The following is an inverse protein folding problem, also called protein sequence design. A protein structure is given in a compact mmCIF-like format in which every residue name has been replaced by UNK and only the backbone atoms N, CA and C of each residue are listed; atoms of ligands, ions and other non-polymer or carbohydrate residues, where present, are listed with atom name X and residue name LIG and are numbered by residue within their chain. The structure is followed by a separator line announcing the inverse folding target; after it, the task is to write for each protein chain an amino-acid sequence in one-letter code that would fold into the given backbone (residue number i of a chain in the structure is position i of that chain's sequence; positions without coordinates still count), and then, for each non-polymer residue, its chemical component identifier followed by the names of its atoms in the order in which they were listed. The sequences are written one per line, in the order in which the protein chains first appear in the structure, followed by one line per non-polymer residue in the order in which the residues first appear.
data_IF_116570108016
#
_entry.id   IF_116570108016
#
_cell.length_a   1.000
_cell.length_b   1.000
_cell.length_c   1.000
_cell.angle_alpha   90.00
_cell.angle_beta   90.00
_cell.angle_gamma   90.00
#
_symmetry.space_group_name_H-M   'P 1'
#
loop_
_entity.id
_entity.type
_entity.pdbx_description
1 polymer ?
#
# COMPACT_ATOMS: atom_id res chain seq x y z
N UNK A 1 -10.55 -26.23 -4.13
CA UNK A 1 -12.00 -26.61 -3.24
C UNK A 1 -12.14 -27.86 -2.53
N UNK A 2 -10.59 -28.75 -2.81
CA UNK A 2 -10.93 -30.26 -2.32
C UNK A 2 -9.77 -30.08 -1.03
N UNK A 3 -9.37 -28.92 -0.64
CA UNK A 3 -9.11 -29.10 0.44
C UNK A 3 -10.28 -28.18 1.87
N UNK A 4 -10.78 -28.04 1.28
CA UNK A 4 -12.23 -26.77 1.93
C UNK A 4 -11.69 -26.25 2.43
N UNK A 5 -10.92 -24.97 1.59
CA UNK A 5 -10.50 -23.81 2.30
C UNK A 5 -11.16 -22.38 1.67
N UNK A 6 -12.77 -22.83 1.86
CA UNK A 6 -13.19 -21.74 0.79
C UNK A 6 -14.60 -20.89 1.74
N UNK A 7 -14.22 -20.95 3.23
CA UNK A 7 -14.72 -19.90 4.36
C UNK A 7 -14.21 -18.73 4.53
N UNK A 8 -14.44 -17.91 4.99
CA UNK A 8 -14.25 -16.71 5.00
C UNK A 8 -12.41 -16.32 5.73
N UNK A 9 -11.67 -15.67 5.72
CA UNK A 9 -10.48 -15.91 6.23
C UNK A 9 -10.71 -14.48 7.18
N UNK A 10 -9.99 -14.49 7.97
CA UNK A 10 -9.47 -13.33 8.90
C UNK A 10 -9.49 -12.01 8.28
N UNK A 11 -9.90 -10.78 8.32
CA UNK A 11 -10.02 -9.61 7.48
C UNK A 11 -8.66 -8.90 6.80
N UNK A 12 -7.35 -9.45 8.27
CA UNK A 12 -6.38 -8.81 8.16
C UNK A 12 -5.59 -9.68 7.03
N UNK A 13 -5.76 -11.31 6.26
CA UNK A 13 -5.64 -12.13 5.79
C UNK A 13 -5.13 -13.84 6.86
N UNK A 14 -5.09 -14.87 6.21
CA UNK A 14 -4.78 -15.66 7.17
C UNK A 14 -3.38 -15.73 8.09
N UNK A 15 -3.20 -16.48 9.13
CA UNK A 15 -2.10 -16.27 9.68
C UNK A 15 -0.83 -16.23 9.53
N UNK A 16 -1.45 -17.44 9.32
CA UNK A 16 0.34 -18.46 7.96
C UNK A 16 0.87 -17.52 7.12
N UNK A 17 0.22 -16.88 5.92
CA UNK A 17 0.32 -15.95 5.13
C UNK A 17 0.99 -14.76 5.56
N UNK A 18 0.37 -14.41 6.42
CA UNK A 18 1.06 -13.23 7.31
C UNK A 18 2.73 -13.64 7.68
N UNK A 19 2.59 -14.36 8.61
CA UNK A 19 3.66 -14.87 9.10
C UNK A 19 4.94 -15.29 8.12
N UNK A 20 4.69 -16.13 7.01
CA UNK A 20 5.61 -16.05 5.69
C UNK A 20 6.02 -14.46 5.07
N UNK A 21 5.00 -13.71 5.15
CA UNK A 21 5.23 -12.38 4.46
C UNK A 21 6.30 -11.61 5.33
N UNK A 22 6.04 -11.50 6.75
CA UNK A 22 7.16 -11.28 7.73
C UNK A 22 8.73 -11.66 7.56
N UNK A 23 8.57 -13.51 7.58
CA UNK A 23 9.90 -13.83 6.79
C UNK A 23 10.79 -13.32 5.92
N UNK A 24 9.56 -13.17 4.64
CA UNK A 24 9.79 -12.99 3.70
C UNK A 24 10.74 -11.28 3.43
N UNK A 25 10.06 -10.01 4.20
CA UNK A 25 10.46 -8.74 4.22
C UNK A 25 11.72 -8.93 5.61
N UNK A 26 11.67 -9.65 6.30
CA UNK A 26 13.07 -9.97 6.97
C UNK A 26 14.30 -10.41 6.64
N UNK A 27 13.92 -11.15 5.41
CA UNK A 27 15.25 -11.39 4.32
C UNK A 27 16.13 -10.61 3.53
N UNK A 28 15.15 -8.88 3.71
CA UNK A 28 15.46 -7.74 2.61
C UNK A 28 15.86 -7.17 3.64
N UNK A 29 15.90 -7.33 5.32
CA UNK A 29 16.47 -5.98 6.50
C UNK A 29 15.29 -5.47 6.80
N UNK A 30 13.80 -5.89 6.30
CA UNK A 30 12.82 -4.82 6.63
C UNK A 30 11.71 -5.88 7.68
N UNK A 31 12.20 -5.30 9.18
CA UNK A 31 11.52 -5.38 9.80
C UNK A 31 9.91 -5.47 10.34
N UNK A 32 9.04 -6.12 9.71
CA UNK A 32 7.48 -6.49 10.30
C UNK A 32 7.14 -7.45 10.99
N UNK A 33 6.23 -7.29 12.11
CA UNK A 33 5.71 -8.52 12.81
C UNK A 33 4.28 -8.48 12.31
N UNK A 34 3.58 -9.70 12.25
CA UNK A 34 2.51 -10.43 11.54
C UNK A 34 1.61 -9.21 11.58
N UNK A 35 1.41 -8.99 12.89
CA UNK A 35 0.55 -8.20 13.25
C UNK A 35 0.62 -6.89 12.47
N UNK A 36 1.41 -6.13 11.71
CA UNK A 36 1.34 -5.17 10.83
C UNK A 36 1.34 -5.64 9.54
N UNK A 37 0.65 -6.44 9.48
CA UNK A 37 0.49 -6.93 8.23
C UNK A 37 -0.72 -6.93 7.67
N UNK A 38 -1.26 -6.50 6.58
CA UNK A 38 -2.75 -6.80 6.00
C UNK A 38 -2.88 -7.01 4.60
N UNK A 39 -3.38 -8.22 4.46
CA UNK A 39 -3.79 -9.10 2.60
C UNK A 39 -4.50 -8.20 2.20
N UNK A 40 -4.55 -7.92 1.04
CA UNK A 40 -5.42 -7.02 0.17
C UNK A 40 -5.90 -7.89 -1.08
N UNK A 41 -6.87 -7.26 -1.80
CA UNK A 41 -7.30 -8.22 -3.13
C UNK A 41 -6.44 -7.70 -4.43
N UNK A 42 -5.14 -7.58 -4.33
CA UNK A 42 -4.04 -6.73 -5.16
C UNK A 42 -3.34 -5.15 -4.83
N UNK A 43 -1.90 -4.46 -5.04
CA UNK A 43 -1.55 -3.58 -4.48
C UNK A 43 -2.39 -2.31 -4.82
N UNK A 44 -3.51 -2.45 -5.74
CA UNK A 44 -4.19 -1.26 -5.74
C UNK A 44 -5.18 -1.13 -4.95
N UNK A 45 -5.84 -2.39 -4.27
CA UNK A 45 -6.53 -2.34 -3.17
C UNK A 45 -5.85 -1.29 -1.67
N UNK A 46 -4.29 -2.06 -1.91
CA UNK A 46 -3.61 -1.98 -0.44
C UNK A 46 -3.37 0.04 -0.29
N UNK A 47 -3.01 0.40 -1.82
CA UNK A 47 -2.71 1.47 -2.04
C UNK A 47 -3.44 2.66 -1.17
N UNK A 48 -4.85 2.39 -1.99
CA UNK A 48 -6.34 3.15 -2.04
C UNK A 48 -6.82 2.73 -0.25
N UNK A 49 -6.53 1.42 0.52
CA UNK A 49 -7.17 1.00 1.85
C UNK A 49 -5.89 1.93 2.51
N UNK A 50 -5.10 2.72 2.03
CA UNK A 50 -3.57 3.07 2.86
C UNK A 50 -4.38 5.19 3.03
N UNK A 51 -4.32 5.26 1.10
CA UNK A 51 -4.71 6.36 1.18
C UNK A 51 -5.85 6.91 2.10
N UNK A 52 -7.20 5.93 2.22
CA UNK A 52 -8.56 5.97 2.92
C UNK A 52 -7.95 6.17 4.14
N UNK A 53 -6.87 5.20 4.85
CA UNK A 53 -6.54 5.34 6.48
C UNK A 53 -6.30 6.04 6.66
N UNK A 54 -4.86 7.41 5.96
CA UNK A 54 -4.14 8.28 6.14
C UNK A 54 -4.82 9.56 5.84
N UNK A 55 -5.45 10.01 4.86
CA UNK A 55 -5.49 11.11 4.17
C UNK A 55 -7.43 11.44 4.57
N UNK A 56 -7.26 13.18 4.95
CA UNK A 56 -8.34 13.65 5.10
C UNK A 56 -8.53 14.87 3.53
N UNK A 57 -10.03 15.05 3.65
CA UNK A 57 -9.87 16.28 2.95
C UNK A 57 -9.07 17.84 3.00
N UNK A 58 -8.33 17.80 1.57
CA UNK A 58 -7.57 19.10 1.65
C UNK A 58 -5.93 18.78 2.26
N UNK A 59 -5.76 17.37 2.90
CA UNK A 59 -4.34 17.17 2.95
C UNK A 59 -3.66 16.98 1.48
N UNK A 60 -2.22 17.86 1.84
CA UNK A 60 -1.58 17.85 0.49
C UNK A 60 -0.67 16.47 0.38
N UNK A 61 0.09 15.86 -0.70
CA UNK A 61 0.61 14.68 -0.55
C UNK A 61 1.21 14.78 -2.03
N UNK A 62 2.89 14.87 -1.77
CA UNK A 62 3.88 14.78 -2.56
C UNK A 62 3.86 13.92 -3.15
N UNK A 63 4.00 14.20 -4.89
CA UNK A 63 4.05 12.26 -5.86
C UNK A 63 5.04 13.32 -7.44
N UNK A 64 5.76 12.84 -7.55
CA UNK A 64 6.62 12.84 -8.12
C UNK A 64 6.46 12.76 -9.45
N UNK A 65 6.93 13.87 -10.44
CA UNK A 65 6.75 13.71 -11.41
C UNK A 65 7.65 12.54 -12.38
N UNK A 66 6.89 12.01 -13.43
CA UNK A 66 7.03 10.32 -13.46
C UNK A 66 6.64 9.49 -11.96
N UNK A 67 4.79 9.42 -11.65
CA UNK A 67 4.96 8.25 -11.06
C UNK A 67 3.61 7.41 -11.40
N UNK A 68 3.34 6.15 -10.77
CA UNK A 68 2.35 5.48 -11.35
C UNK A 68 0.89 6.53 -10.80
N UNK A 69 -0.05 6.41 -12.21
CA UNK A 69 -1.38 7.78 -12.27
C UNK A 69 -1.88 7.07 -11.02
N UNK A 70 -2.07 6.10 -10.80
CA UNK A 70 -3.13 5.79 -9.28
C UNK A 70 -2.90 6.73 -8.34
N UNK A 71 -1.56 7.01 -7.82
CA UNK A 71 -1.36 7.62 -6.72
C UNK A 71 -2.13 9.38 -6.62
N UNK A 72 -2.24 9.81 -8.54
CA UNK A 72 -2.59 11.01 -8.14
C UNK A 72 -4.43 11.00 -8.14
N UNK A 73 -4.56 9.66 -8.22
CA UNK A 73 -6.08 9.53 -8.57
C UNK A 73 -6.57 9.38 -7.28
N UNK A 74 -5.90 8.68 -6.50
CA UNK A 74 -6.41 7.80 -5.51
C UNK A 74 -6.78 9.25 -4.15
N UNK A 75 -5.58 10.10 -4.28
CA UNK A 75 -5.59 11.64 -3.33
C UNK A 75 -6.51 12.49 -4.03
N UNK A 76 -6.68 12.73 -5.14
CA UNK A 76 -8.34 13.44 -5.84
C UNK A 76 -9.58 12.92 -5.20
N UNK A 77 -9.22 11.39 -5.24
CA UNK A 77 -11.15 10.76 -5.35
C UNK A 77 -11.31 11.02 -3.79
N UNK A 78 -9.68 11.31 -2.92
CA UNK A 78 -10.34 11.51 -1.48
C UNK A 78 -10.33 12.99 -1.06
N UNK A 79 -10.41 13.73 -2.38
CA UNK A 79 -10.44 15.17 -1.74
C UNK A 79 -8.50 15.68 -1.22
N UNK A 80 -8.32 14.93 -1.46
CA UNK A 80 -7.13 15.66 -1.67
C UNK A 80 -5.82 16.74 -2.54
N UNK A 81 -4.93 16.84 -2.24
CA UNK A 81 -4.25 18.47 -2.38
C UNK A 81 -2.73 17.93 -3.70
N UNK A 82 -2.82 17.38 -4.69
CA UNK A 82 -1.74 16.50 -5.41
C UNK A 82 -1.01 17.81 -5.71
N UNK A 83 0.55 17.72 -4.66
CA UNK A 83 1.43 18.50 -5.22
C UNK A 83 2.80 17.28 -6.22
N UNK A 84 2.93 17.79 -7.43
CA UNK A 84 3.62 17.47 -8.41
C UNK A 84 4.97 17.89 -8.13
N UNK A 85 6.13 17.19 -7.63
CA UNK A 85 7.62 17.84 -7.94
C UNK A 85 8.09 16.60 -9.18
N UNK A 86 9.72 17.57 -9.24
CA UNK A 86 10.16 17.13 -10.93
C UNK A 86 11.60 15.86 -9.80
N UNK A 87 11.95 15.24 -10.65
CA UNK A 87 13.17 14.54 -10.65
C UNK A 87 14.36 14.95 -11.19
N UNK A 88 15.56 14.43 -10.80
CA UNK A 88 16.62 14.62 -11.48
C UNK A 88 16.61 13.44 -12.90
N UNK A 89 17.18 13.53 -13.54
CA UNK A 89 17.66 12.23 -14.72
C UNK A 89 18.20 10.76 -13.98
N UNK A 90 18.76 10.93 -13.21
CA UNK A 90 18.98 9.58 -11.54
C UNK A 90 17.74 9.34 -11.16
N UNK A 91 16.37 9.69 -10.83
CA UNK A 91 15.51 9.90 -10.06
C UNK A 91 15.58 10.26 -8.81
N UNK A 92 16.91 10.69 -8.87
CA UNK A 92 16.97 11.81 -7.32
C UNK A 92 15.89 13.29 -6.94
N UNK A 93 15.65 13.46 -5.99
CA UNK A 93 14.75 14.40 -6.03
C UNK A 93 15.77 15.35 -5.83
N UNK A 94 15.41 17.19 -6.80
CA UNK A 94 15.77 17.89 -6.99
C UNK A 94 16.96 18.76 -5.45
#
# INVERSE_FOLDING_TARGET
IDEDKTTYTPNAGIEELREEISKYLKSLNIDFFKEEICVTVGGSEGLLSTFTGILNHGDKVLIPTIAYPAYENCVKILGGEVINYNLKEDLSID
#
